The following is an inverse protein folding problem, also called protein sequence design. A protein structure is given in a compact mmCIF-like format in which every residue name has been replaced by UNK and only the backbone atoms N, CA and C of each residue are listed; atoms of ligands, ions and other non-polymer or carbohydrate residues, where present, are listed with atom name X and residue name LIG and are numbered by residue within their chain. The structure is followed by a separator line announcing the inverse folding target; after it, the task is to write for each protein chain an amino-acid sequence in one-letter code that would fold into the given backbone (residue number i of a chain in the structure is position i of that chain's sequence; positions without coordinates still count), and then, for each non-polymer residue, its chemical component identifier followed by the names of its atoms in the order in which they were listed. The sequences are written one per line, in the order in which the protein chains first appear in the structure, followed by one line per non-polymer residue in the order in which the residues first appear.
data_IF_261588794701
#
_entry.id   IF_261588794701
#
_cell.length_a   1.000
_cell.length_b   1.000
_cell.length_c   1.000
_cell.angle_alpha   90.00
_cell.angle_beta   90.00
_cell.angle_gamma   90.00
#
_symmetry.space_group_name_H-M   'P 1'
#
loop_
_entity.id
_entity.type
_entity.pdbx_description
1 polymer ?
#
# COMPACT_ATOMS: atom_id res chain seq x y z
N UNK A 1 -8.31 9.51 -30.72
CA UNK A 1 -7.74 8.41 -30.16
C UNK A 1 -7.27 9.27 -29.26
N UNK A 2 -7.72 8.98 -27.81
CA UNK A 2 -7.99 8.96 -26.32
C UNK A 2 -6.07 8.02 -25.98
N UNK A 3 -5.57 9.53 -25.28
CA UNK A 3 -4.32 8.54 -24.58
C UNK A 3 -5.37 7.66 -23.51
N UNK A 4 -5.45 7.02 -23.69
CA UNK A 4 -5.91 5.85 -22.38
C UNK A 4 -5.37 5.01 -21.68
N UNK A 5 -5.97 4.06 -20.74
CA UNK A 5 -5.18 2.88 -19.99
C UNK A 5 -4.09 2.34 -21.20
N UNK A 6 -4.82 1.84 -22.28
CA UNK A 6 -3.55 1.21 -23.01
C UNK A 6 -2.39 1.80 -23.31
N UNK A 7 -2.24 3.23 -23.55
CA UNK A 7 -0.86 3.76 -23.97
C UNK A 7 -0.26 3.94 -22.63
N UNK A 8 -0.44 4.23 -21.58
CA UNK A 8 -0.07 4.06 -20.05
C UNK A 8 0.45 2.89 -20.12
N UNK A 9 -0.14 1.66 -20.67
CA UNK A 9 0.69 0.38 -20.22
C UNK A 9 1.48 0.26 -21.25
N UNK A 10 1.83 0.44 -22.33
CA UNK A 10 2.99 0.36 -22.99
C UNK A 10 4.30 1.14 -22.72
N UNK A 11 3.80 2.51 -22.25
CA UNK A 11 5.46 3.01 -21.35
C UNK A 11 5.55 2.36 -20.22
N UNK A 12 4.23 1.95 -19.48
CA UNK A 12 4.49 0.86 -18.12
C UNK A 12 5.97 -0.63 -18.47
N UNK A 13 5.27 -0.91 -19.51
CA UNK A 13 6.22 -1.84 -20.35
C UNK A 13 7.76 -1.53 -20.82
N UNK A 14 7.62 -0.25 -21.46
CA UNK A 14 8.91 0.11 -21.31
C UNK A 14 9.87 0.41 -20.38
N UNK A 15 9.13 1.31 -19.72
CA UNK A 15 9.60 1.40 -18.14
C UNK A 15 10.40 0.27 -17.20
N UNK A 16 9.42 -1.09 -17.08
CA UNK A 16 10.02 -2.51 -16.79
C UNK A 16 11.30 -2.89 -17.40
N UNK A 17 11.42 -2.88 -18.79
CA UNK A 17 12.56 -3.13 -19.79
C UNK A 17 13.76 -2.30 -19.35
N UNK A 18 13.74 -1.05 -19.00
CA UNK A 18 14.56 -0.16 -18.96
C UNK A 18 15.08 -0.29 -17.35
N UNK A 19 14.55 -0.23 -16.88
CA UNK A 19 14.28 -0.62 -15.20
C UNK A 19 14.83 -2.05 -14.21
N UNK A 20 14.11 -3.19 -14.87
CA UNK A 20 13.98 -3.98 -14.66
C UNK A 20 13.08 -4.05 -13.63
N UNK A 21 12.24 -5.65 -13.77
CA UNK A 21 10.88 -5.57 -12.21
C UNK A 21 11.79 -5.25 -10.82
N UNK A 22 12.71 -6.29 -10.87
CA UNK A 22 13.19 -5.67 -9.24
C UNK A 22 13.65 -4.92 -8.81
N UNK A 23 13.98 -3.90 -9.40
CA UNK A 23 13.61 -2.21 -9.13
C UNK A 23 12.68 -1.39 -8.85
N UNK A 24 11.56 -1.66 -9.72
CA UNK A 24 10.40 -1.50 -9.56
C UNK A 24 9.28 -1.69 -8.48
N UNK A 25 10.22 -3.23 -8.04
CA UNK A 25 9.20 -3.83 -6.98
C UNK A 25 10.11 -3.51 -5.61
N UNK A 26 11.43 -2.93 -5.76
CA UNK A 26 12.11 -2.59 -4.11
C UNK A 26 11.32 -1.54 -3.99
N UNK A 27 11.45 -0.37 -4.92
CA UNK A 27 10.90 0.78 -4.47
C UNK A 27 9.60 1.20 -4.59
N UNK A 28 8.97 0.38 -5.07
CA UNK A 28 7.30 -0.27 -5.11
C UNK A 28 7.26 -0.56 -3.85
N UNK A 29 7.89 -1.48 -3.26
CA UNK A 29 7.58 -1.82 -1.90
C UNK A 29 7.74 -1.43 -0.74
N UNK A 30 8.62 0.03 -0.58
CA UNK A 30 9.18 1.01 0.47
C UNK A 30 7.84 2.06 0.32
N UNK A 31 7.82 2.53 -1.23
CA UNK A 31 6.81 3.72 -1.44
C UNK A 31 4.87 3.06 -1.13
N UNK A 32 4.78 1.98 -1.37
CA UNK A 32 3.31 1.34 -1.25
C UNK A 32 3.38 1.47 0.38
N UNK A 33 4.52 0.83 1.15
CA UNK A 33 4.13 0.75 2.54
C UNK A 33 4.09 2.21 3.13
N UNK A 34 4.56 3.53 2.78
CA UNK A 34 4.34 4.17 2.87
C UNK A 34 3.72 5.05 2.54
N UNK A 35 2.57 5.10 1.55
CA UNK A 35 1.11 5.11 0.90
C UNK A 35 0.19 4.36 1.99
N UNK A 36 0.49 3.24 2.28
CA UNK A 36 -0.60 2.30 3.14
C UNK A 36 -0.44 2.79 4.52
N UNK A 37 0.32 3.59 5.23
CA UNK A 37 0.22 4.02 6.11
C UNK A 37 -0.54 5.49 5.93
N UNK A 38 -0.05 6.18 5.62
CA UNK A 38 -0.99 7.33 5.01
C UNK A 38 -2.35 7.41 4.72
N UNK A 39 -2.92 6.31 4.11
CA UNK A 39 -3.94 5.86 3.70
C UNK A 39 -4.72 5.62 4.97
N UNK A 40 -4.00 4.72 6.00
CA UNK A 40 -4.56 4.28 7.05
C UNK A 40 -4.85 5.43 7.70
N UNK A 41 -3.69 6.30 8.07
CA UNK A 41 -4.34 7.39 8.89
C UNK A 41 -5.06 8.47 8.43
N UNK A 42 -5.24 8.56 6.82
CA UNK A 42 -6.46 9.26 6.33
C UNK A 42 -7.61 8.81 6.90
N UNK A 43 -8.02 7.55 6.53
CA UNK A 43 -9.10 6.64 6.73
C UNK A 43 -9.31 6.45 8.07
N UNK A 44 -8.63 6.30 8.99
CA UNK A 44 -8.89 6.84 10.20
C UNK A 44 -9.66 8.15 11.17
N UNK A 45 -8.79 8.89 10.61
CA UNK A 45 -9.22 10.15 10.74
C UNK A 45 -10.99 10.43 10.74
N UNK A 46 -11.07 9.44 9.27
CA UNK A 46 -12.60 9.47 9.37
C UNK A 46 -13.77 8.48 9.91
N UNK A 47 -13.16 7.46 10.63
CA UNK A 47 -13.50 6.27 11.29
C UNK A 47 -13.40 6.64 13.13
N UNK A 48 -12.63 7.19 12.94
CA UNK A 48 -13.00 7.95 14.53
C UNK A 48 -14.42 7.94 15.08
N UNK A 49 -15.25 7.41 14.24
CA UNK A 49 -16.78 7.17 14.74
C UNK A 49 -16.71 5.40 14.60
N UNK A 50 -16.13 4.63 14.82
CA UNK A 50 -16.09 2.83 14.82
C UNK A 50 -14.90 1.97 15.00
N UNK A 51 -14.95 1.35 16.28
CA UNK A 51 -13.62 0.25 16.21
C UNK A 51 -12.40 0.57 16.95
N UNK A 52 -12.79 1.12 18.11
CA UNK A 52 -11.60 0.36 19.28
C UNK A 52 -12.91 -0.77 19.67
N UNK A 53 -12.01 -1.84 18.66
CA UNK A 53 -11.76 -3.47 18.92
C UNK A 53 -10.99 -4.34 18.16
N UNK A 54 -9.75 -4.85 19.03
CA UNK A 54 -9.65 -6.30 18.57
C UNK A 54 -8.36 -6.12 19.55
N UNK A 55 -8.14 -6.77 20.54
CA UNK A 55 -7.31 -7.51 21.31
C UNK A 55 -6.54 -8.73 20.74
N UNK A 56 -5.90 -8.94 20.66
CA UNK A 56 -5.15 -10.35 21.16
C UNK A 56 -3.96 -10.11 22.31
N UNK A 57 -4.65 -10.69 23.58
CA UNK A 57 -3.66 -11.41 24.00
C UNK A 57 -2.67 -11.52 24.99
N UNK A 58 -2.53 -11.22 26.20
CA UNK A 58 -1.39 -11.73 26.93
C UNK A 58 -2.28 -12.31 28.51
N UNK A 59 -2.20 -13.47 28.08
CA UNK A 59 -2.79 -14.84 29.62
C UNK A 59 -1.48 -14.80 30.29
N UNK A 60 -1.79 -13.95 31.87
CA UNK A 60 -0.84 -13.99 33.16
C UNK A 60 -2.37 -14.20 33.92
N UNK A 61 -2.14 -15.53 34.23
CA UNK A 61 -2.65 -16.54 35.69
C UNK A 61 -1.93 -16.29 36.40
N UNK A 62 -2.16 -15.46 37.64
CA UNK A 62 -1.23 -15.40 38.50
C UNK A 62 -2.19 -16.43 39.71
N UNK A 63 -1.29 -17.74 39.88
CA UNK A 63 -1.38 -18.46 41.38
C UNK A 63 0.21 -18.84 41.58
#
# INVERSE_FOLDING_TARGET
MSFGIPELAIILVIVLLLFGTTKLKSLGSDLGSAIKGFRSALSRNDETTKEIETEPKAETKTD
#
